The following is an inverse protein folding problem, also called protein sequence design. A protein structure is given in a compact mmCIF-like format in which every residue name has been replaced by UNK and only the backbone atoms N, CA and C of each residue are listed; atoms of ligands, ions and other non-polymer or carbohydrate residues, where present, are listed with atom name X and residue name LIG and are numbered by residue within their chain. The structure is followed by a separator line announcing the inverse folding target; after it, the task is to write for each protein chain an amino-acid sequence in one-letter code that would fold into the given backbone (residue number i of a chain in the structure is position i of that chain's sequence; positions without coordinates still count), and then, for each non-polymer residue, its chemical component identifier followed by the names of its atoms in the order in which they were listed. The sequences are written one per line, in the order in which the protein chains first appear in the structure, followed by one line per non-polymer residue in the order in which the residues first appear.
data_IF_668701286995
#
_entry.id   IF_668701286995
#
_cell.length_a   1.000
_cell.length_b   1.000
_cell.length_c   1.000
_cell.angle_alpha   90.00
_cell.angle_beta   90.00
_cell.angle_gamma   90.00
#
_symmetry.space_group_name_H-M   'P 1'
#
loop_
_entity.id
_entity.type
_entity.pdbx_description
1 polymer ?
#
# COMPACT_ATOMS: atom_id res chain seq x y z
N UNK A 1 17.88 -25.49 -35.27
CA UNK A 1 16.61 -25.25 -35.72
C UNK A 1 15.40 -25.44 -35.00
N UNK A 2 15.08 -26.17 -35.04
CA UNK A 2 13.68 -26.55 -34.80
C UNK A 2 13.56 -26.74 -32.98
N UNK A 3 14.45 -26.41 -32.06
CA UNK A 3 14.32 -26.81 -30.69
C UNK A 3 14.11 -25.16 -30.32
N UNK A 4 15.20 -24.34 -31.05
CA UNK A 4 15.19 -22.99 -30.59
C UNK A 4 13.59 -22.63 -30.60
N UNK A 5 13.49 -23.34 -32.35
CA UNK A 5 12.05 -22.73 -32.99
C UNK A 5 11.03 -22.87 -31.44
N UNK A 6 10.86 -24.13 -31.29
CA UNK A 6 9.67 -24.58 -29.70
C UNK A 6 10.08 -23.85 -28.70
N UNK A 7 11.14 -23.48 -28.29
CA UNK A 7 11.91 -22.52 -26.87
C UNK A 7 11.49 -21.24 -27.14
N UNK A 8 11.10 -20.36 -28.12
CA UNK A 8 10.75 -19.15 -29.01
C UNK A 8 8.93 -19.10 -28.74
N UNK A 9 8.43 -20.67 -29.23
CA UNK A 9 6.43 -20.65 -29.28
C UNK A 9 6.26 -20.57 -28.00
N UNK A 10 7.01 -21.65 -27.26
CA UNK A 10 7.19 -21.55 -25.65
C UNK A 10 6.91 -20.64 -24.62
N UNK A 11 7.59 -19.10 -24.81
CA UNK A 11 8.32 -18.48 -24.68
C UNK A 11 7.18 -17.07 -25.11
N UNK A 12 6.66 -17.57 -26.03
CA UNK A 12 5.21 -16.66 -26.74
C UNK A 12 3.83 -17.29 -26.07
N UNK A 13 3.88 -18.57 -25.58
CA UNK A 13 2.70 -19.25 -24.71
C UNK A 13 2.65 -18.62 -23.88
N UNK A 14 3.84 -18.75 -22.48
CA UNK A 14 3.86 -18.50 -21.23
C UNK A 14 3.88 -16.47 -21.32
N UNK A 15 4.08 -15.74 -22.47
CA UNK A 15 4.14 -14.66 -22.33
C UNK A 15 2.77 -13.95 -22.49
N UNK A 16 2.30 -14.80 -23.15
CA UNK A 16 0.74 -15.05 -23.65
C UNK A 16 -0.15 -15.17 -22.34
N UNK A 17 0.02 -16.14 -21.83
CA UNK A 17 -0.76 -16.75 -20.53
C UNK A 17 -0.92 -16.04 -19.75
N UNK A 18 0.22 -15.33 -19.31
CA UNK A 18 1.08 -14.24 -18.17
C UNK A 18 0.12 -12.88 -18.66
N UNK A 19 -0.20 -12.41 -20.01
CA UNK A 19 -0.65 -11.53 -20.27
C UNK A 19 -2.30 -11.60 -20.25
N UNK A 20 -2.77 -12.97 -20.40
CA UNK A 20 -4.25 -13.46 -20.00
C UNK A 20 -4.56 -14.19 -19.03
N UNK A 21 -3.47 -13.87 -18.03
CA UNK A 21 -3.47 -14.27 -16.72
C UNK A 21 -4.10 -12.90 -16.22
N UNK A 22 -5.87 -13.39 -15.73
CA UNK A 22 -6.71 -12.24 -15.24
C UNK A 22 -5.79 -11.17 -14.06
N UNK A 23 -5.42 -10.80 -14.58
CA UNK A 23 -4.77 -9.47 -13.00
C UNK A 23 -5.71 -8.24 -13.43
N UNK A 24 -6.10 -7.63 -12.44
CA UNK A 24 -7.00 -6.57 -12.83
C UNK A 24 -6.11 -5.64 -11.48
N UNK A 25 -6.07 -4.35 -12.47
CA UNK A 25 -5.21 -3.19 -12.39
C UNK A 25 -3.97 -3.28 -12.86
N UNK A 26 -3.20 -2.39 -13.60
CA UNK A 26 -1.94 -2.29 -14.41
C UNK A 26 -0.82 -2.45 -13.10
N UNK A 27 0.05 -3.48 -13.59
CA UNK A 27 1.78 -3.68 -12.95
C UNK A 27 1.24 -5.12 -12.08
N UNK A 28 0.54 -6.35 -12.24
CA UNK A 28 0.52 -7.46 -12.10
C UNK A 28 -0.78 -7.51 -10.74
N UNK A 29 -1.66 -6.16 -10.42
CA UNK A 29 -2.86 -6.01 -9.64
C UNK A 29 -2.38 -5.70 -8.20
N UNK A 30 -1.26 -5.23 -7.72
CA UNK A 30 -0.89 -4.25 -6.53
C UNK A 30 -1.17 -2.83 -7.17
N UNK A 31 -1.87 -2.33 -5.76
CA UNK A 31 -2.45 -0.91 -6.60
C UNK A 31 -0.82 -0.05 -6.00
N UNK A 32 -0.92 1.36 -6.18
CA UNK A 32 -0.39 2.29 -5.56
C UNK A 32 0.36 2.31 -4.61
N UNK A 33 -0.71 2.09 -3.59
CA UNK A 33 -0.03 2.64 -1.97
C UNK A 33 -0.47 0.79 -1.45
N UNK A 34 0.72 0.64 -0.98
CA UNK A 34 0.77 -1.05 0.17
C UNK A 34 0.30 -1.38 0.93
N UNK A 35 -1.20 -1.85 0.73
CA UNK A 35 -2.78 -1.69 1.62
C UNK A 35 -1.87 -2.61 2.90
N UNK A 36 -2.30 -2.52 4.21
CA UNK A 36 -1.81 -2.31 5.60
C UNK A 36 -0.65 -1.86 6.03
N UNK A 37 0.10 -1.33 5.54
CA UNK A 37 1.01 -0.51 5.93
C UNK A 37 0.60 0.82 7.14
N UNK A 38 -0.13 0.94 7.28
CA UNK A 38 -0.98 2.02 8.14
C UNK A 38 -1.44 1.48 9.35
N UNK A 39 -1.35 1.97 10.71
CA UNK A 39 -1.10 1.30 11.58
C UNK A 39 -2.07 1.77 13.11
N UNK A 40 -2.18 1.66 14.09
CA UNK A 40 -2.63 2.41 15.22
C UNK A 40 -1.80 4.62 14.84
N UNK A 41 -2.35 5.69 15.50
CA UNK A 41 -2.36 6.63 15.36
C UNK A 41 -2.70 7.26 14.04
N UNK A 42 -3.29 6.43 13.49
CA UNK A 42 -3.25 7.16 11.82
C UNK A 42 -4.11 8.54 11.85
N UNK A 43 -5.12 9.18 12.31
CA UNK A 43 -5.96 10.14 12.36
C UNK A 43 -5.62 11.03 13.19
N UNK A 44 -4.53 11.20 14.12
CA UNK A 44 -3.82 11.91 14.83
C UNK A 44 -2.66 12.69 14.49
N UNK A 45 -2.65 14.05 14.38
CA UNK A 45 -1.89 15.09 13.77
C UNK A 45 -0.89 14.81 14.87
N UNK A 46 -0.02 15.32 14.69
CA UNK A 46 0.90 15.74 16.20
C UNK A 46 0.83 17.26 16.37
N UNK A 47 1.76 18.09 16.79
CA UNK A 47 1.35 19.76 17.37
C UNK A 47 2.00 20.49 15.99
N UNK A 48 1.86 21.42 16.01
CA UNK A 48 2.66 22.31 15.03
C UNK A 48 4.16 22.05 14.89
N UNK A 49 4.89 21.90 13.88
CA UNK A 49 6.24 21.61 13.62
C UNK A 49 6.37 21.06 12.31
N UNK A 50 7.45 20.19 12.18
CA UNK A 50 7.82 19.10 11.13
C UNK A 50 8.36 17.90 11.50
N UNK A 51 7.61 17.05 11.53
CA UNK A 51 7.80 15.94 12.10
C UNK A 51 8.06 14.68 10.91
N UNK A 52 8.64 13.45 11.03
CA UNK A 52 9.86 13.00 10.36
C UNK A 52 8.72 11.19 10.85
N UNK A 53 8.11 10.29 9.53
CA UNK A 53 7.96 9.21 10.04
C UNK A 53 8.87 8.29 9.25
N UNK A 54 8.98 7.02 9.70
CA UNK A 54 9.52 6.15 8.76
C UNK A 54 8.96 5.43 8.76
N UNK A 55 8.67 4.44 7.63
CA UNK A 55 7.28 3.34 7.45
C UNK A 55 9.05 2.42 6.76
N UNK A 56 8.95 1.07 7.07
CA UNK A 56 9.92 -0.16 6.53
C UNK A 56 8.98 -1.47 6.93
N UNK A 57 9.45 -2.31 6.15
CA UNK A 57 9.10 -3.99 6.07
C UNK A 57 9.09 -4.31 4.49
N UNK A 58 8.24 -5.09 4.90
CA UNK A 58 7.98 -5.45 3.19
C UNK A 58 7.31 -6.71 3.14
N UNK A 59 6.80 -7.15 1.98
CA UNK A 59 5.49 -7.84 1.39
C UNK A 59 6.31 -9.22 1.03
N UNK A 60 5.95 -10.64 1.19
CA UNK A 60 6.02 -11.64 0.31
C UNK A 60 4.77 -12.28 -0.21
N UNK A 61 4.90 -12.03 -1.36
CA UNK A 61 3.51 -12.86 -2.33
C UNK A 61 4.19 -14.20 -3.16
N UNK A 62 3.48 -15.30 -2.93
CA UNK A 62 3.97 -17.06 -3.24
C UNK A 62 3.10 -17.21 -3.93
N UNK A 63 1.68 -16.86 -3.81
CA UNK A 63 0.46 -17.37 -4.85
C UNK A 63 0.00 -16.10 -5.76
N UNK A 64 -0.40 -16.41 -7.30
CA UNK A 64 -1.21 -15.85 -7.99
C UNK A 64 -2.90 -16.41 -7.70
N UNK A 65 -3.58 -15.27 -7.69
CA UNK A 65 -5.32 -15.56 -7.46
C UNK A 65 -5.76 -15.35 -9.10
N UNK A 66 -6.51 -16.18 -9.74
CA UNK A 66 -7.46 -15.62 -10.54
C UNK A 66 -8.90 -14.35 -10.42
N UNK A 67 -9.83 -14.54 -11.12
CA UNK A 67 -11.29 -14.01 -10.95
C UNK A 67 -12.21 -14.55 -9.93
N UNK A 68 -11.72 -16.08 -9.82
CA UNK A 68 -12.68 -17.21 -9.24
C UNK A 68 -12.30 -17.46 -7.57
N UNK A 69 -10.88 -16.77 -7.70
CA UNK A 69 -9.96 -16.38 -6.28
C UNK A 69 -9.31 -18.05 -6.44
N UNK A 70 -8.93 -18.74 -6.92
CA UNK A 70 -8.53 -20.06 -7.40
C UNK A 70 -6.93 -19.29 -7.79
N UNK A 71 -6.36 -20.65 -7.27
CA UNK A 71 -4.48 -20.42 -7.66
C UNK A 71 -4.17 -20.68 -8.89
N UNK A 72 -3.41 -19.46 -9.52
CA UNK A 72 -3.32 -19.89 -10.97
C UNK A 72 -2.17 -20.65 -11.30
N UNK A 73 -1.73 -21.60 -12.28
CA UNK A 73 -0.81 -22.71 -11.59
C UNK A 73 0.55 -21.99 -12.37
N UNK A 74 1.23 -20.81 -12.21
CA UNK A 74 2.00 -20.27 -12.29
C UNK A 74 3.78 -20.77 -11.75
N UNK A 75 4.65 -21.27 -12.35
CA UNK A 75 5.79 -21.64 -11.85
C UNK A 75 6.63 -20.93 -11.10
N UNK A 76 7.03 -20.75 -10.45
CA UNK A 76 8.02 -20.69 -9.43
C UNK A 76 7.73 -18.90 -8.98
N UNK A 77 6.45 -18.91 -8.69
CA UNK A 77 5.88 -17.28 -8.61
C UNK A 77 6.24 -16.88 -7.70
N UNK A 78 6.90 -15.55 -7.36
CA UNK A 78 7.16 -14.90 -6.20
C UNK A 78 7.36 -13.35 -6.34
N UNK A 79 6.86 -12.44 -5.70
CA UNK A 79 7.08 -11.36 -5.37
C UNK A 79 7.18 -10.94 -4.36
N UNK A 80 8.39 -10.61 -3.83
CA UNK A 80 9.30 -9.65 -2.36
C UNK A 80 9.57 -8.30 -2.99
N UNK A 81 8.73 -7.66 -1.91
CA UNK A 81 8.78 -6.26 -2.10
C UNK A 81 9.65 -5.63 -0.38
N UNK A 82 10.85 -5.09 -0.62
CA UNK A 82 11.41 -4.64 0.58
C UNK A 82 10.95 -2.94 0.39
N UNK A 83 10.28 -2.20 1.89
CA UNK A 83 10.19 -0.95 1.67
C UNK A 83 11.06 -0.58 3.01
N UNK A 84 11.41 1.45 2.23
CA UNK A 84 11.71 2.10 3.18
C UNK A 84 11.18 3.33 2.83
N UNK A 85 10.26 3.86 3.66
CA UNK A 85 9.73 5.45 2.90
C UNK A 85 9.50 6.25 4.02
N UNK A 86 10.84 7.07 4.15
CA UNK A 86 10.41 8.25 4.96
C UNK A 86 9.00 9.74 4.42
N UNK A 87 9.02 9.87 5.71
CA UNK A 87 7.62 10.39 5.39
C UNK A 87 7.99 11.57 6.41
N UNK A 88 7.70 13.20 5.10
CA UNK A 88 7.94 14.28 6.35
C UNK A 88 6.94 15.10 5.99
N UNK A 89 5.90 15.46 7.55
CA UNK A 89 5.09 16.03 7.62
C UNK A 89 5.07 17.60 8.32
N UNK A 90 4.72 18.46 7.86
CA UNK A 90 4.64 19.71 8.09
C UNK A 90 3.21 20.31 8.85
N UNK A 91 2.90 20.32 10.04
CA UNK A 91 1.79 20.75 10.71
C UNK A 91 1.47 22.00 10.27
N UNK A 92 1.04 23.25 10.21
CA UNK A 92 0.98 24.54 10.28
C UNK A 92 0.51 24.91 11.71
N UNK A 93 0.90 26.02 11.97
CA UNK A 93 -0.07 27.07 13.43
C UNK A 93 -1.53 27.52 12.05
N UNK A 94 -1.67 26.91 11.33
CA UNK A 94 -3.12 27.73 11.07
C UNK A 94 -3.74 26.39 11.27
N UNK A 95 -5.25 27.14 11.30
CA UNK A 95 -6.62 26.31 11.19
C UNK A 95 -7.15 26.63 10.00
N UNK A 96 -7.84 25.59 9.06
CA UNK A 96 -8.53 25.50 8.11
C UNK A 96 -9.90 24.86 7.80
N UNK A 97 -11.16 25.68 8.17
CA UNK A 97 -11.82 24.80 8.52
C UNK A 97 -12.41 24.05 9.81
N UNK A 98 -11.66 24.36 10.86
CA UNK A 98 -11.24 24.33 12.17
C UNK A 98 -10.90 22.89 12.84
N UNK A 99 -9.71 22.58 11.59
CA UNK A 99 -8.68 21.29 11.31
C UNK A 99 -7.48 21.95 11.53
N UNK A 100 -6.54 21.42 11.74
CA UNK A 100 -4.94 21.87 11.59
C UNK A 100 -4.70 21.46 10.24
N UNK A 101 -4.04 22.10 9.74
CA UNK A 101 -3.85 22.56 8.27
C UNK A 101 -2.41 21.84 8.16
N UNK A 102 -2.12 20.46 7.88
CA UNK A 102 -1.01 19.66 7.64
C UNK A 102 -0.69 19.68 5.88
N UNK A 103 0.88 19.47 5.41
CA UNK A 103 1.01 18.84 4.18
C UNK A 103 2.12 17.69 4.30
N UNK A 104 2.05 16.79 3.45
CA UNK A 104 3.12 16.01 4.00
C UNK A 104 3.71 15.33 2.41
N UNK A 105 5.23 14.60 2.59
CA UNK A 105 5.92 14.18 1.34
C UNK A 105 6.37 12.89 1.49
N UNK A 106 5.88 12.01 0.67
CA UNK A 106 6.82 10.33 0.87
C UNK A 106 7.96 9.71 -0.18
N UNK A 107 8.84 9.62 0.08
CA UNK A 107 9.94 9.33 -1.12
C UNK A 107 10.25 7.66 -0.23
N UNK A 108 9.40 6.75 -1.11
CA UNK A 108 9.79 5.35 -0.76
C UNK A 108 10.70 4.46 -1.77
N UNK A 109 11.72 3.80 -1.13
CA UNK A 109 12.61 3.25 -1.41
C UNK A 109 12.17 1.82 -1.23
N UNK A 110 12.60 1.33 -2.63
CA UNK A 110 11.85 -0.18 -2.61
C UNK A 110 13.04 -1.10 -3.14
N UNK A 111 13.11 -2.21 -3.12
CA UNK A 111 13.53 -3.92 -3.43
C UNK A 111 12.76 -4.03 -3.85
N UNK A 112 12.17 -4.33 -4.97
CA UNK A 112 11.82 -5.71 -5.95
C UNK A 112 11.91 -6.61 -6.82
N UNK A 113 11.62 -7.71 -6.21
CA UNK A 113 12.16 -9.00 -6.69
C UNK A 113 11.03 -9.96 -7.44
N UNK A 114 10.88 -10.05 -8.54
CA UNK A 114 9.93 -10.63 -9.53
C UNK A 114 10.17 -11.87 -9.86
N UNK A 115 9.96 -13.24 -9.17
CA UNK A 115 9.39 -14.64 -10.04
C UNK A 115 8.54 -15.15 -10.92
N UNK A 116 8.57 -15.26 -11.94
CA UNK A 116 7.90 -16.41 -12.62
C UNK A 116 8.07 -17.09 -13.73
N UNK A 117 7.62 -18.37 -14.38
CA UNK A 117 7.97 -19.92 -15.24
C UNK A 117 9.60 -19.40 -15.20
N UNK A 118 10.61 -19.54 -14.62
CA UNK A 118 12.18 -19.44 -14.43
C UNK A 118 12.50 -18.22 -15.03
N UNK A 119 11.94 -17.55 -14.95
CA UNK A 119 11.75 -15.73 -14.94
C UNK A 119 12.49 -15.07 -13.95
N UNK A 120 13.31 -14.54 -13.72
CA UNK A 120 13.58 -13.16 -12.49
C UNK A 120 13.87 -12.16 -12.49
N UNK A 121 13.31 -11.35 -12.63
CA UNK A 121 13.74 -9.42 -12.71
C UNK A 121 14.23 -8.90 -11.17
N UNK A 122 14.61 -8.00 -11.20
CA UNK A 122 14.59 -7.30 -9.77
C UNK A 122 15.24 -6.08 -9.79
N UNK A 123 14.73 -4.82 -9.56
CA UNK A 123 15.09 -3.41 -9.30
C UNK A 123 15.01 -2.95 -8.34
N UNK A 124 15.66 -1.83 -8.19
CA UNK A 124 15.56 -0.96 -6.62
C UNK A 124 16.29 0.33 -6.41
N UNK A 125 15.39 1.17 -6.01
CA UNK A 125 15.27 2.34 -6.27
C UNK A 125 14.27 3.33 -5.89
N UNK A 126 14.51 4.68 -6.23
CA UNK A 126 12.87 5.35 -5.41
C UNK A 126 11.72 5.19 -6.62
N UNK A 127 10.91 4.50 -5.72
CA UNK A 127 9.44 4.51 -5.93
C UNK A 127 8.48 5.39 -6.60
N UNK A 128 7.20 5.31 -6.60
CA UNK A 128 6.56 6.61 -7.00
C UNK A 128 6.03 7.43 -5.64
N UNK A 129 6.52 8.53 -5.54
CA UNK A 129 6.63 9.39 -4.53
C UNK A 129 4.90 10.01 -4.24
N UNK A 130 4.64 10.31 -3.02
CA UNK A 130 3.62 10.86 -2.70
C UNK A 130 3.49 12.60 -1.66
N UNK A 131 2.80 13.36 -2.64
CA UNK A 131 2.46 14.70 -1.60
C UNK A 131 1.06 14.55 -1.71
N UNK A 132 0.86 15.29 -0.24
CA UNK A 132 -0.51 15.49 0.51
C UNK A 132 -1.01 16.47 1.18
N UNK A 133 -1.73 17.04 0.91
CA UNK A 133 -2.35 18.11 2.31
C UNK A 133 -3.52 17.29 2.75
N UNK A 134 -3.60 17.72 4.36
CA UNK A 134 -4.64 16.72 5.50
C UNK A 134 -5.22 18.11 6.27
N UNK A 135 -5.89 18.35 6.85
CA UNK A 135 -6.96 18.69 7.71
C UNK A 135 -6.85 17.95 9.19
N UNK A 136 -6.26 18.14 10.05
CA UNK A 136 -6.37 17.12 11.29
C UNK A 136 -7.43 17.47 12.68
N UNK A 137 -8.00 16.68 13.14
CA UNK A 137 -8.90 17.32 14.03
C UNK A 137 -8.93 16.55 15.54
N UNK A 138 -8.99 17.14 16.54
CA UNK A 138 -8.39 16.11 18.13
C UNK A 138 -10.08 16.47 18.57
N UNK A 139 -10.70 15.75 18.44
CA UNK A 139 -12.30 15.89 19.10
C UNK A 139 -12.29 15.80 20.97
N UNK A 140 -11.75 14.69 21.22
CA UNK A 140 -11.37 14.93 22.30
C UNK A 140 -9.71 14.24 22.65
N UNK A 141 -9.03 13.95 24.41
CA UNK A 141 -8.16 13.48 24.60
C UNK A 141 -7.95 12.15 23.67
N UNK A 142 -9.11 11.10 23.51
CA UNK A 142 -8.82 9.73 22.88
C UNK A 142 -9.46 9.81 21.51
N UNK A 143 -9.96 10.86 21.09
CA UNK A 143 -10.81 10.86 19.56
C UNK A 143 -10.08 11.72 18.79
N UNK A 144 -9.38 11.22 17.54
CA UNK A 144 -8.79 12.16 16.96
C UNK A 144 -9.37 11.64 15.10
N UNK A 145 -9.21 12.57 14.32
CA UNK A 145 -9.64 12.15 12.52
C UNK A 145 -8.80 13.24 11.51
N UNK A 146 -8.87 12.84 10.68
CA UNK A 146 -7.81 13.58 9.60
C UNK A 146 -8.90 13.00 8.14
N UNK A 147 -9.01 14.16 7.44
CA UNK A 147 -9.05 14.38 6.12
C UNK A 147 -8.25 15.02 5.63
N UNK A 148 -7.91 14.01 4.01
CA UNK A 148 -6.54 14.71 3.27
C UNK A 148 -6.96 13.93 1.97
N UNK A 149 -5.66 14.43 0.85
CA UNK A 149 -5.74 14.35 -0.58
C UNK A 149 -4.35 13.81 -1.04
N UNK A 150 -4.21 12.80 -0.76
CA UNK A 150 -2.55 12.15 -1.58
C UNK A 150 -2.48 12.40 -2.68
N UNK A 151 -1.03 12.68 -3.31
CA UNK A 151 -1.15 12.58 -4.91
C UNK A 151 0.07 11.85 -5.10
N UNK A 152 -0.07 10.81 -5.85
CA UNK A 152 1.25 9.99 -5.99
C UNK A 152 1.75 10.43 -7.19
N UNK A 153 3.12 10.57 -7.80
CA UNK A 153 3.59 11.36 -8.72
C UNK A 153 4.60 9.96 -9.07
N UNK A 154 4.43 9.88 -10.86
CA UNK A 154 5.18 9.38 -11.46
C UNK A 154 6.78 9.06 -11.73
N UNK A 155 6.92 9.08 -10.09
CA UNK A 155 8.32 9.09 -10.06
C UNK A 155 9.59 8.29 -9.91
N UNK A 156 8.98 6.60 -9.96
CA UNK A 156 9.22 5.25 -9.82
C UNK A 156 9.93 5.21 -11.19
N UNK A 157 10.77 4.50 -11.44
CA UNK A 157 11.20 3.83 -12.91
C UNK A 157 10.47 2.75 -13.07
N UNK A 158 10.04 2.70 -14.24
CA UNK A 158 9.23 2.47 -14.67
C UNK A 158 9.11 1.32 -16.28
N UNK A 159 9.00 0.50 -16.25
CA UNK A 159 9.05 -0.26 -17.44
C UNK A 159 7.48 -1.23 -18.23
N UNK A 160 7.27 -1.08 -19.07
CA UNK A 160 5.86 -2.06 -19.59
C UNK A 160 6.51 -3.55 -19.40
N UNK A 161 7.74 -4.15 -19.60
CA UNK A 161 8.14 -5.05 -20.00
C UNK A 161 9.12 -5.83 -19.22
N UNK A 162 8.95 -5.03 -17.70
CA UNK A 162 10.10 -5.61 -16.13
C UNK A 162 8.31 -5.02 -15.38
N UNK A 163 8.42 -6.53 -14.79
CA UNK A 163 7.34 -6.77 -13.71
C UNK A 163 7.78 -5.73 -11.80
N UNK A 164 8.77 -6.10 -12.28
CA UNK A 164 9.70 -5.34 -10.94
C UNK A 164 9.80 -3.60 -11.12
N UNK A 165 9.21 -2.99 -11.78
CA UNK A 165 9.02 -1.24 -11.91
C UNK A 165 8.49 -0.81 -10.50
N UNK A 166 9.30 -0.04 -10.04
CA UNK A 166 9.62 0.56 -8.86
C UNK A 166 8.25 1.76 -9.30
N UNK A 167 7.58 2.34 -9.94
CA UNK A 167 6.60 3.05 -10.17
C UNK A 167 5.44 2.40 -11.05
N UNK A 168 4.10 2.92 -10.97
CA UNK A 168 2.88 2.85 -12.16
C UNK A 168 3.46 3.58 -13.38
N UNK A 169 3.78 4.54 -13.40
CA UNK A 169 3.80 5.40 -14.76
C UNK A 169 2.67 6.52 -14.81
N UNK A 170 1.89 6.72 -14.18
CA UNK A 170 0.57 7.48 -14.09
C UNK A 170 0.44 7.95 -12.60
N UNK A 171 -0.31 9.06 -12.29
CA UNK A 171 -0.41 10.05 -11.31
C UNK A 171 -1.94 9.06 -10.97
N UNK A 172 -1.63 9.32 -9.06
CA UNK A 172 -3.09 9.04 -8.71
C UNK A 172 -3.63 9.82 -7.74
N UNK A 173 -4.86 10.22 -7.75
CA UNK A 173 -5.76 11.02 -6.73
C UNK A 173 -5.81 10.27 -5.34
N UNK A 174 -5.68 10.46 -4.52
CA UNK A 174 -6.77 9.64 -3.44
C UNK A 174 -6.58 10.54 -2.14
N UNK A 175 -8.13 10.45 -1.77
CA UNK A 175 -8.90 11.33 -1.09
C UNK A 175 -8.58 10.22 0.72
N UNK A 176 -8.91 10.82 1.43
CA UNK A 176 -8.31 9.98 2.72
C UNK A 176 -8.71 10.42 3.64
N UNK A 177 -9.66 9.51 4.20
CA UNK A 177 -10.12 9.50 5.76
C UNK A 177 -9.96 8.59 7.21
N UNK A 178 -8.93 9.59 7.86
CA UNK A 178 -8.06 8.35 9.00
C UNK A 178 -8.91 8.89 9.97
N UNK A 179 -9.49 7.83 11.36
CA UNK A 179 -9.84 8.15 12.22
C UNK A 179 -8.95 7.37 13.27
N UNK A 180 -8.74 7.69 14.38
CA UNK A 180 -8.01 7.21 15.89
C UNK A 180 -8.72 6.85 17.14
N UNK A 181 -9.12 6.08 17.62
CA UNK A 181 -9.33 6.22 19.20
C UNK A 181 -8.39 5.47 19.50
N UNK A 182 -7.51 6.15 20.99
CA UNK A 182 -5.96 6.34 21.88
C UNK A 182 -6.61 6.28 23.20
N UNK A 183 -6.25 5.07 23.86
CA UNK A 183 -6.58 4.65 25.05
C UNK A 183 -5.10 4.20 25.95
N UNK A 184 -4.77 4.49 26.96
CA UNK A 184 -3.39 4.02 27.52
C UNK A 184 -3.71 2.70 28.16
N UNK A 185 -4.93 2.25 28.49
CA UNK A 185 -5.04 2.01 29.67
C UNK A 185 -6.51 1.22 29.26
N UNK A 186 -6.70 0.58 27.95
CA UNK A 186 -8.05 0.60 27.46
C UNK A 186 -8.65 0.38 25.94
N UNK A 187 -9.39 0.50 25.40
CA UNK A 187 -9.81 0.26 23.88
C UNK A 187 -8.79 1.37 22.73
N UNK A 188 -8.10 0.50 21.84
CA UNK A 188 -7.85 1.29 20.97
C UNK A 188 -8.38 0.56 19.55
N UNK A 189 -8.11 1.92 18.51
CA UNK A 189 -8.95 1.65 17.31
C UNK A 189 -8.67 2.41 15.81
N UNK A 190 -8.32 2.12 15.12
CA UNK A 190 -7.87 2.77 13.90
C UNK A 190 -8.19 2.32 12.99
N UNK A 191 -8.30 3.12 11.59
CA UNK A 191 -8.98 3.01 10.15
C UNK A 191 -8.60 4.26 9.44
N UNK A 192 -8.18 3.80 8.32
CA UNK A 192 -7.76 4.64 7.23
C UNK A 192 -8.78 4.22 6.06
N UNK A 193 -8.88 4.91 5.60
CA UNK A 193 -9.93 4.79 4.46
C UNK A 193 -9.71 5.53 3.31
N UNK A 194 -9.18 4.86 1.99
CA UNK A 194 -8.61 6.23 0.80
C UNK A 194 -9.34 5.21 -0.41
N UNK A 195 -9.37 6.18 -1.22
CA UNK A 195 -10.05 5.90 -2.81
C UNK A 195 -9.14 6.17 -3.67
N UNK A 196 -9.25 5.64 -4.67
CA UNK A 196 -7.45 5.86 -5.63
C UNK A 196 -8.94 6.45 -7.01
N UNK A 197 -8.07 7.24 -7.47
CA UNK A 197 -8.65 7.83 -9.10
C UNK A 197 -7.49 7.71 -9.79
N UNK A 198 -7.25 6.65 -10.26
CA UNK A 198 -6.59 6.40 -11.23
C UNK A 198 -6.20 7.25 -12.61
N UNK A 199 -4.95 8.07 -13.08
CA UNK A 199 -5.07 8.41 -14.11
C UNK A 199 -4.24 7.56 -15.47
N UNK A 200 -4.47 7.77 -16.32
CA UNK A 200 -4.44 7.16 -17.64
C UNK A 200 -2.55 7.02 -17.54
N UNK A 201 -2.19 6.04 -18.12
CA UNK A 201 -0.19 5.06 -18.30
C UNK A 201 -0.15 5.40 -19.40
N UNK A 202 0.62 6.60 -20.02
CA UNK A 202 1.12 7.02 -21.16
C UNK A 202 1.72 6.00 -21.80
N UNK A 203 2.28 4.89 -21.28
CA UNK A 203 2.92 3.69 -21.91
C UNK A 203 2.12 2.70 -22.29
N UNK A 204 1.38 2.37 -21.92
CA UNK A 204 0.13 1.26 -22.35
C UNK A 204 -1.05 1.66 -22.46
N UNK A 205 -1.54 2.79 -22.84
CA UNK A 205 -2.66 3.74 -23.07
C UNK A 205 -3.81 3.21 -22.36
N UNK A 206 -3.66 2.99 -21.17
CA UNK A 206 -4.64 2.06 -20.38
C UNK A 206 -4.66 2.76 -19.16
N UNK A 207 -6.04 3.11 -18.37
CA UNK A 207 -6.31 3.50 -16.89
C UNK A 207 -6.55 2.28 -15.99
N UNK A 208 -6.05 2.16 -15.18
CA UNK A 208 -6.03 1.65 -13.92
C UNK A 208 -7.34 1.23 -13.47
N UNK A 209 -8.37 1.11 -13.26
CA UNK A 209 -9.77 0.97 -12.30
C UNK A 209 -9.50 2.05 -11.41
N UNK A 210 -10.73 2.18 -10.74
CA UNK A 210 -10.53 3.20 -9.41
C UNK A 210 -10.72 1.81 -8.25
N UNK A 211 -10.03 2.13 -7.32
CA UNK A 211 -10.17 1.12 -5.80
C UNK A 211 -10.35 2.19 -4.40
N UNK A 212 -11.48 1.42 -3.68
CA UNK A 212 -11.41 1.44 -2.62
C UNK A 212 -10.80 0.53 -1.25
N UNK A 213 -10.43 1.09 -0.71
CA UNK A 213 -9.16 0.77 0.54
C UNK A 213 -9.21 0.67 1.89
N UNK A 214 -9.23 0.00 2.85
CA UNK A 214 -8.82 0.45 4.12
C UNK A 214 -7.81 -0.02 5.15
N UNK A 215 -7.10 0.39 6.15
CA UNK A 215 -6.17 -0.12 6.81
C UNK A 215 -7.00 -0.07 8.37
N UNK A 216 -6.80 -0.75 8.81
CA UNK A 216 -7.27 -1.11 10.02
C UNK A 216 -6.23 -1.62 11.45
N UNK A 217 -6.61 -1.27 12.80
CA UNK A 217 -6.41 -1.66 13.86
C UNK A 217 -7.11 -1.86 15.28
N UNK A 218 -7.28 -2.88 15.70
CA UNK A 218 -8.13 -2.55 17.03
C UNK A 218 -7.20 -3.58 18.06
N UNK A 219 -7.39 -3.12 19.60
CA UNK A 219 -6.27 -3.16 20.29
C UNK A 219 -6.29 -2.96 21.70
N UNK A 220 -5.97 -3.03 22.66
CA UNK A 220 -6.30 -3.04 24.11
C UNK A 220 -4.82 -2.47 24.68
N UNK A 221 -4.93 -0.92 25.60
CA UNK A 221 -3.80 -0.95 25.59
C UNK A 221 -3.51 -1.18 27.37
N UNK A 222 -2.09 -2.01 27.29
CA UNK A 222 -2.22 -2.44 28.83
C UNK A 222 -1.16 -1.74 29.72
N UNK A 223 -1.25 -0.28 29.61
CA UNK A 223 -0.11 0.42 29.95
C UNK A 223 1.15 0.41 29.91
N UNK A 224 1.95 1.39 30.24
CA UNK A 224 3.33 2.12 30.20
C UNK A 224 3.56 2.20 28.20
N UNK A 225 2.39 2.63 27.82
CA UNK A 225 2.83 3.16 26.20
C UNK A 225 2.32 1.97 25.54
N UNK A 226 2.34 0.57 26.21
CA UNK A 226 1.65 -0.61 24.79
C UNK A 226 0.00 -0.67 24.38
N UNK A 227 0.28 -0.92 23.29
CA UNK A 227 -0.83 -1.34 22.93
C UNK A 227 -0.67 -2.93 22.26
N UNK A 228 -1.73 -3.99 22.05
CA UNK A 228 -1.50 -5.49 21.86
C UNK A 228 -3.14 -5.34 20.63
N UNK A 229 -2.73 -5.79 19.74
CA UNK A 229 -4.05 -5.88 19.23
C UNK A 229 -3.87 -6.86 17.75
N UNK A 230 -4.46 -6.51 17.07
CA UNK A 230 -4.71 -6.94 15.47
C UNK A 230 -5.10 -6.19 14.57
N UNK A 231 -4.63 -6.10 13.30
CA UNK A 231 -4.74 -5.37 12.85
C UNK A 231 -4.97 -5.62 11.19
N UNK A 232 -4.92 -5.03 10.24
CA UNK A 232 -5.06 -5.65 8.45
C UNK A 232 -5.02 -4.76 7.61
N UNK A 233 -5.96 -4.95 6.54
CA UNK A 233 -6.64 -4.41 5.39
C UNK A 233 -7.58 -5.23 4.63
N UNK A 234 -8.42 -4.26 3.98
CA UNK A 234 -9.26 -4.65 3.12
C UNK A 234 -9.21 -3.02 1.70
N UNK A 235 -9.14 -4.12 0.58
CA UNK A 235 -8.55 -3.53 -0.71
C UNK A 235 -9.78 -3.92 -1.78
N UNK A 236 -10.41 -3.34 -2.46
CA UNK A 236 -11.32 -3.58 -3.55
C UNK A 236 -11.43 -2.48 -4.67
N UNK A 237 -11.17 -3.28 -5.96
CA UNK A 237 -10.75 -2.73 -7.17
C UNK A 237 -12.67 -2.31 -7.45
N UNK A 238 -13.17 -1.22 -7.50
CA UNK A 238 -14.74 -0.43 -8.06
C UNK A 238 -14.86 -0.27 -8.97
N UNK A 239 -14.01 -0.14 -9.89
CA UNK A 239 -14.40 0.04 -12.03
C UNK A 239 -13.63 -1.09 -12.54
N UNK A 240 -13.83 -1.43 -13.56
CA UNK A 240 -13.09 -2.05 -14.16
C UNK A 240 -11.65 -1.34 -15.00
N UNK A 241 -11.06 -1.67 -15.40
CA UNK A 241 -9.50 -1.17 -16.06
C UNK A 241 -10.29 -1.03 -17.67
N UNK A 242 -9.45 0.41 -18.39
CA UNK A 242 -10.20 1.04 -19.46
C UNK A 242 -8.75 0.95 -20.10
N UNK A 243 -8.78 0.54 -21.52
CA UNK A 243 -7.31 0.57 -22.47
C UNK A 243 -6.98 -0.77 -23.18
N UNK A 244 -6.18 -0.95 -23.91
CA UNK A 244 -5.68 -1.70 -24.83
C UNK A 244 -4.59 -3.01 -23.78
N UNK A 245 -4.59 -2.65 -22.37
CA UNK A 245 -3.80 -3.34 -21.68
C UNK A 245 -4.64 -3.85 -20.08
N UNK A 246 -5.98 -3.63 -20.36
CA UNK A 246 -7.01 -3.48 -19.71
C UNK A 246 -6.87 -4.93 -18.75
N UNK A 247 -6.79 -5.25 -17.45
CA UNK A 247 -6.94 -6.15 -16.75
C UNK A 247 -8.03 -6.78 -16.80
N UNK A 248 -8.17 -8.64 -16.85
CA UNK A 248 -9.52 -8.75 -16.87
C UNK A 248 -10.07 -9.13 -14.89
N UNK A 249 -11.16 -8.68 -14.83
CA UNK A 249 -12.01 -7.99 -13.73
C UNK A 249 -11.67 -7.49 -12.54
N UNK A 250 -11.75 -7.23 -11.19
CA UNK A 250 -11.59 -6.70 -10.33
C UNK A 250 -10.93 -7.39 -9.23
N UNK A 251 -9.80 -6.44 -8.90
CA UNK A 251 -8.84 -7.13 -8.13
C UNK A 251 -9.19 -6.89 -6.48
N UNK A 252 -8.88 -7.71 -5.78
CA UNK A 252 -9.28 -7.93 -3.85
C UNK A 252 -8.39 -8.50 -3.16
N UNK A 253 -8.23 -8.19 -1.83
CA UNK A 253 -7.53 -8.18 -1.23
C UNK A 253 -7.91 -8.48 0.44
N UNK A 254 -8.19 -9.07 1.86
CA UNK A 254 -8.30 -8.63 2.45
C UNK A 254 -7.21 -9.37 3.50
N UNK A 255 -6.37 -8.91 4.82
CA UNK A 255 -5.61 -8.53 5.33
C UNK A 255 -5.49 -8.44 6.68
N UNK A 256 -5.31 -9.96 7.45
CA UNK A 256 -5.39 -9.65 9.08
C UNK A 256 -4.35 -10.48 9.57
N UNK A 257 -3.69 -9.68 10.96
CA UNK A 257 -3.03 -10.56 11.86
C UNK A 257 -2.34 -9.57 13.33
N UNK A 258 -1.87 -9.72 13.67
CA UNK A 258 -1.31 -9.60 15.07
C UNK A 258 -0.44 -8.22 14.73
N UNK A 259 -1.06 -7.02 15.76
CA UNK A 259 -0.43 -5.53 15.68
C UNK A 259 -0.08 -5.39 16.92
N UNK A 260 0.98 -4.67 17.11
CA UNK A 260 1.23 -3.80 18.32
C UNK A 260 1.72 -2.45 17.97
N UNK A 261 1.60 -1.66 19.39
CA UNK A 261 2.06 -0.21 19.50
C UNK A 261 2.54 -0.15 20.63
N UNK A 262 3.50 0.82 20.56
CA UNK A 262 4.39 1.57 21.58
C UNK A 262 4.96 2.81 21.40
N UNK A 263 4.57 3.58 22.34
CA UNK A 263 4.68 4.93 22.70
C UNK A 263 4.97 5.50 24.00
N UNK A 264 6.29 6.49 23.99
CA UNK A 264 6.55 7.24 25.21
C UNK A 264 6.18 8.37 25.70
N UNK A 265 6.11 8.73 26.61
CA UNK A 265 6.27 10.80 26.73
C UNK A 265 7.24 11.48 26.42
N UNK A 266 8.38 10.80 25.76
CA UNK A 266 9.55 11.58 24.59
C UNK A 266 8.79 11.50 23.41
N UNK A 267 7.90 11.42 22.70
CA UNK A 267 7.50 11.40 21.77
C UNK A 267 7.81 9.96 20.75
N UNK A 268 8.34 9.21 20.84
CA UNK A 268 8.52 8.24 19.95
C UNK A 268 7.24 7.13 20.08
N UNK A 269 7.14 6.73 18.72
CA UNK A 269 5.89 5.95 18.44
C UNK A 269 6.91 4.86 17.70
N UNK A 270 6.27 3.54 17.96
CA UNK A 270 6.44 2.40 17.31
C UNK A 270 5.37 1.56 16.67
N UNK A 271 5.21 1.13 15.34
CA UNK A 271 3.94 0.01 15.44
C UNK A 271 4.79 -1.35 14.70
N UNK A 272 4.67 -2.24 14.56
CA UNK A 272 4.90 -3.21 14.24
C UNK A 272 3.45 -3.93 13.92
N UNK A 273 2.98 -4.57 12.52
CA UNK A 273 1.67 -5.38 11.75
C UNK A 273 2.40 -6.08 11.25
N UNK A 274 1.97 -7.78 11.26
CA UNK A 274 2.07 -8.79 10.53
C UNK A 274 1.24 -9.19 9.98
N UNK A 275 0.70 -9.26 8.66
CA UNK A 275 -0.19 -9.25 8.28
C UNK A 275 -0.53 -10.79 7.35
N UNK A 276 -1.37 -11.55 7.04
CA UNK A 276 -1.39 -12.73 6.24
C UNK A 276 -2.47 -12.52 5.34
N UNK A 277 -3.14 -12.47 3.79
CA UNK A 277 -3.84 -11.92 2.95
C UNK A 277 -4.77 -13.40 2.73
N UNK A 278 -5.64 -13.33 2.52
CA UNK A 278 -7.28 -14.26 2.44
C UNK A 278 -8.55 -13.43 1.96
N UNK A 279 -9.25 -14.57 0.74
CA UNK A 279 -9.90 -13.94 0.28
C UNK A 279 -9.55 -13.20 -1.66
N UNK A 280 -8.68 -13.57 -2.01
CA UNK A 280 -7.63 -12.51 -2.52
C UNK A 280 -8.41 -13.00 -4.53
N UNK A 281 -8.57 -11.80 -4.72
CA UNK A 281 -9.10 -12.38 -6.25
C UNK A 281 -8.35 -10.97 -7.50
N UNK A 282 -7.71 -11.57 -8.56
CA UNK A 282 -7.17 -10.89 -9.49
C UNK A 282 -5.25 -10.60 -9.33
N UNK A 283 -5.32 -10.78 -7.86
CA UNK A 283 -3.68 -10.30 -7.69
C UNK A 283 -2.87 -11.27 -6.87
N UNK A 284 -1.78 -10.76 -6.69
CA UNK A 284 -0.65 -12.22 -5.55
C UNK A 284 -1.56 -12.59 -4.52
N UNK A 285 -1.63 -12.73 -3.77
CA UNK A 285 -1.98 -13.49 -2.82
C UNK A 285 -0.32 -13.75 -1.48
N UNK A 286 -0.62 -13.08 -0.31
CA UNK A 286 0.64 -12.80 0.34
C UNK A 286 0.56 -12.61 1.78
N UNK A 287 1.91 -12.52 2.55
CA UNK A 287 2.26 -11.57 3.63
C UNK A 287 2.83 -10.88 3.76
N UNK A 288 2.58 -9.82 4.81
CA UNK A 288 3.28 -8.59 4.93
C UNK A 288 3.65 -8.60 6.33
N UNK A 289 4.71 -7.54 6.67
CA UNK A 289 5.19 -7.19 8.10
C UNK A 289 6.04 -5.70 8.19
N UNK A 290 5.00 -4.76 8.02
CA UNK A 290 5.28 -3.32 8.48
C UNK A 290 6.04 -2.79 9.73
N UNK A 291 6.71 -2.07 9.74
CA UNK A 291 7.03 -1.19 10.98
C UNK A 291 6.87 -0.06 10.77
N UNK A 292 6.42 0.86 11.65
CA UNK A 292 6.38 2.57 11.55
C UNK A 292 7.01 3.31 13.08
N UNK A 293 8.02 3.94 13.07
CA UNK A 293 8.99 4.82 13.70
C UNK A 293 8.54 6.11 13.48
N UNK A 294 8.13 7.03 14.54
CA UNK A 294 7.95 8.57 14.99
C UNK A 294 9.09 8.76 15.45
N UNK A 295 10.15 9.44 15.05
CA UNK A 295 11.09 10.03 15.61
C UNK A 295 10.92 11.47 16.34
N UNK A 296 11.11 11.85 17.67
CA UNK A 296 10.77 13.38 18.29
C UNK A 296 11.93 14.14 17.76
N UNK A 297 11.68 15.15 17.61
CA UNK A 297 12.68 16.36 17.07
C UNK A 297 12.40 17.47 17.89
#
# INVERSE_FOLDING_TARGET
MKRHLKRRLACAAALALASTAAHATEGGGLGIYPDGLENFMSGALPPPGVHMLIYGGGARYDKLRGNDGERLPVPDFKVDVNVLAPRLIWVTPQQVLGGQLAFHAIAPLLDVTFKAGGQRYRSTGLGDMTLGVALGYHLSESLHYVVGLDMYAPTGEYSRNDPSSLGKNYWTAQPVFALSRISPDGFNADLKLMYDFNFRNSATDTRSGQAIHADYAVGWGVGKGWVLGVGGHAFQQVTDDNGPNSAAGRARAFGVGPSVRYMNDRGWLFTAKWQQEFQVKNRPEGQQLYVKLAIPF
#
